data_IF_776987589060
#
_entry.id   IF_776987589060
#
_cell.length_a   1.000
_cell.length_b   1.000
_cell.length_c   1.000
_cell.angle_alpha   90.00
_cell.angle_beta   90.00
_cell.angle_gamma   90.00
#
_symmetry.space_group_name_H-M   'P 1'
#
loop_
_entity.id
_entity.type
_entity.pdbx_description
1 polymer ?
#
# COMPACT_ATOMS: atom_id res chain seq x y z
N UNK A 1 39.91 -73.90 27.47
CA UNK A 1 39.66 -73.43 28.82
C UNK A 1 40.10 -71.96 28.00
N UNK A 2 38.92 -70.69 27.78
CA UNK A 2 39.29 -69.47 27.10
C UNK A 2 39.38 -69.70 25.38
N UNK A 3 38.83 -68.64 24.54
CA UNK A 3 37.81 -67.53 24.60
C UNK A 3 37.69 -67.16 22.75
N UNK A 4 36.21 -66.96 22.87
CA UNK A 4 36.34 -64.91 22.26
C UNK A 4 35.33 -64.92 22.06
N UNK A 5 34.20 -64.32 22.43
CA UNK A 5 33.14 -63.92 21.98
C UNK A 5 33.00 -62.83 20.67
N UNK A 6 31.96 -63.21 20.04
CA UNK A 6 31.77 -62.13 18.46
C UNK A 6 30.98 -60.71 19.19
N UNK A 7 31.98 -59.37 18.25
CA UNK A 7 31.57 -58.44 18.57
C UNK A 7 30.21 -58.09 17.87
N UNK A 8 29.04 -58.24 17.81
CA UNK A 8 27.97 -57.48 17.77
C UNK A 8 27.67 -55.88 17.77
N UNK A 9 28.79 -55.09 18.09
CA UNK A 9 28.41 -53.62 17.85
C UNK A 9 28.94 -52.63 17.40
N UNK A 10 29.66 -52.95 16.40
CA UNK A 10 30.84 -51.95 16.07
C UNK A 10 29.82 -51.09 14.56
N UNK A 11 29.07 -52.47 14.17
CA UNK A 11 27.85 -51.71 12.62
C UNK A 11 26.88 -50.68 13.09
N UNK A 12 26.72 -51.10 14.13
CA UNK A 12 24.90 -49.92 14.91
C UNK A 12 25.66 -48.58 15.08
N UNK A 13 27.09 -48.38 15.80
CA UNK A 13 27.16 -47.42 16.28
C UNK A 13 27.52 -46.36 14.89
N UNK A 14 28.83 -46.87 13.62
CA UNK A 14 28.84 -46.16 12.75
C UNK A 14 27.90 -45.62 11.84
N UNK A 15 26.36 -46.30 11.45
CA UNK A 15 25.12 -45.85 11.29
C UNK A 15 24.49 -45.27 12.14
N UNK A 16 24.29 -45.09 13.31
CA UNK A 16 24.06 -43.98 14.21
C UNK A 16 24.71 -42.91 13.58
N UNK A 17 25.65 -42.86 14.25
CA UNK A 17 26.90 -41.31 13.93
C UNK A 17 26.72 -40.57 12.54
N UNK A 18 26.62 -41.49 11.58
CA UNK A 18 26.72 -40.75 10.24
C UNK A 18 24.86 -40.62 9.90
N UNK A 19 23.92 -40.30 10.85
CA UNK A 19 22.35 -39.99 10.41
C UNK A 19 22.80 -38.97 11.35
N UNK A 20 23.24 -39.59 12.57
CA UNK A 20 22.99 -37.90 13.75
C UNK A 20 23.65 -36.96 13.00
N UNK A 21 24.98 -37.07 11.93
CA UNK A 21 25.42 -35.75 11.38
C UNK A 21 24.67 -35.37 10.45
N UNK A 22 24.10 -35.96 9.55
CA UNK A 22 22.95 -35.47 8.75
C UNK A 22 22.19 -34.89 9.00
N UNK A 23 21.72 -35.30 9.95
CA UNK A 23 20.57 -34.76 10.67
C UNK A 23 21.23 -33.20 11.97
N UNK A 24 22.11 -33.10 12.18
CA UNK A 24 22.47 -31.87 12.25
C UNK A 24 22.69 -31.07 11.26
N UNK A 25 23.48 -31.13 10.26
CA UNK A 25 23.43 -30.62 8.94
C UNK A 25 22.10 -30.17 7.58
N UNK A 26 21.49 -30.66 7.82
CA UNK A 26 19.75 -30.71 7.56
C UNK A 26 19.29 -29.50 9.14
N UNK A 27 19.56 -29.56 9.88
CA UNK A 27 18.53 -28.74 10.93
C UNK A 27 19.89 -26.96 10.97
N UNK A 28 20.66 -27.35 10.80
CA UNK A 28 21.38 -26.07 10.04
C UNK A 28 21.21 -24.92 8.79
N UNK A 29 21.17 -26.22 8.34
CA UNK A 29 20.13 -25.27 6.89
C UNK A 29 19.36 -24.82 7.08
N UNK A 30 18.11 -25.72 7.30
CA UNK A 30 16.41 -24.88 7.73
C UNK A 30 16.29 -23.55 8.18
N UNK A 31 17.11 -22.57 8.76
CA UNK A 31 17.10 -21.76 9.05
C UNK A 31 17.36 -20.55 8.23
N UNK A 32 18.28 -20.50 7.24
CA UNK A 32 19.18 -19.91 6.09
C UNK A 32 17.93 -20.33 4.94
N UNK A 33 17.10 -21.52 4.85
CA UNK A 33 16.51 -21.64 3.26
C UNK A 33 15.25 -21.03 4.17
N UNK A 34 15.21 -20.95 5.55
CA UNK A 34 13.31 -20.02 6.10
C UNK A 34 14.07 -18.60 5.80
N UNK A 35 15.07 -18.21 5.81
CA UNK A 35 15.31 -16.73 5.81
C UNK A 35 15.27 -16.64 4.18
N UNK A 36 16.18 -17.24 3.07
CA UNK A 36 15.83 -17.18 2.20
C UNK A 36 14.84 -16.78 0.88
N UNK A 37 13.67 -17.82 1.43
CA UNK A 37 12.50 -18.21 1.24
C UNK A 37 11.61 -16.73 1.31
N UNK A 38 12.20 -16.61 3.12
CA UNK A 38 10.99 -15.03 3.20
C UNK A 38 12.20 -13.72 2.63
N UNK A 39 12.97 -13.99 2.24
CA UNK A 39 13.33 -12.58 1.23
C UNK A 39 13.01 -12.91 -0.16
N UNK A 40 12.73 -13.99 -0.47
CA UNK A 40 12.20 -14.01 -1.82
C UNK A 40 10.18 -13.92 -1.89
N UNK A 41 10.10 -14.22 -0.86
CA UNK A 41 8.85 -13.81 -0.70
C UNK A 41 8.10 -12.17 -1.08
N UNK A 42 8.73 -11.58 -0.04
CA UNK A 42 9.31 -10.10 -0.02
C UNK A 42 10.04 -9.81 -1.22
N UNK A 43 10.78 -10.19 -2.28
CA UNK A 43 11.09 -9.48 -3.44
C UNK A 43 9.81 -10.16 -4.68
N UNK A 44 8.30 -10.09 -4.27
CA UNK A 44 7.60 -10.58 -5.21
C UNK A 44 7.21 -8.94 -5.74
N UNK A 45 7.19 -8.81 -7.11
CA UNK A 45 6.54 -7.52 -8.01
C UNK A 45 5.51 -6.88 -7.26
N UNK A 46 4.79 -6.34 -6.78
CA UNK A 46 3.90 -5.72 -6.61
C UNK A 46 2.72 -6.14 -7.51
N UNK A 47 1.56 -6.94 -7.01
CA UNK A 47 0.42 -7.16 -8.24
C UNK A 47 -0.01 -6.50 -8.62
N UNK A 48 -0.49 -6.19 -10.37
CA UNK A 48 -1.00 -5.46 -10.72
C UNK A 48 -2.92 -5.20 -10.34
N UNK A 49 -3.23 -5.92 -9.46
CA UNK A 49 -3.84 -5.58 -8.63
C UNK A 49 -4.14 -4.80 -7.48
N UNK A 50 -2.64 -4.98 -6.92
CA UNK A 50 -2.84 -4.09 -5.90
C UNK A 50 -2.96 -2.75 -6.57
N UNK A 51 -1.61 -2.43 -7.30
CA UNK A 51 -1.36 -1.27 -8.15
C UNK A 51 -2.46 -0.61 -8.73
N UNK A 52 -3.55 -1.12 -9.47
CA UNK A 52 -4.83 -0.66 -9.81
C UNK A 52 -6.12 -0.01 -8.83
N UNK A 53 -5.70 -1.15 -7.55
CA UNK A 53 -6.73 -0.81 -6.45
C UNK A 53 -6.62 0.20 -5.78
N UNK A 54 -4.71 0.80 -5.48
CA UNK A 54 -4.06 2.11 -5.47
C UNK A 54 -4.86 2.87 -6.12
N UNK A 55 -4.69 2.46 -7.16
CA UNK A 55 -4.71 4.16 -8.31
C UNK A 55 -6.03 4.71 -8.15
N UNK A 56 -6.89 3.53 -8.55
CA UNK A 56 -8.42 3.83 -8.30
C UNK A 56 -8.74 4.73 -6.83
N UNK A 57 -8.08 3.71 -5.59
CA UNK A 57 -8.05 4.71 -4.48
C UNK A 57 -7.98 6.20 -4.55
N UNK A 58 -6.97 6.29 -5.21
CA UNK A 58 -6.07 7.89 -5.13
C UNK A 58 -7.15 8.43 -5.93
N UNK A 59 -7.94 7.94 -7.10
CA UNK A 59 -8.50 8.77 -7.91
C UNK A 59 -9.81 8.92 -7.33
N UNK A 60 -10.48 8.13 -6.42
CA UNK A 60 -11.60 8.72 -5.43
C UNK A 60 -10.98 9.69 -4.26
N UNK A 61 -10.23 9.22 -3.65
CA UNK A 61 -9.46 10.75 -3.00
C UNK A 61 -9.43 11.89 -3.83
N UNK A 62 -8.93 11.82 -4.87
CA UNK A 62 -8.41 13.02 -5.27
C UNK A 62 -10.12 14.07 -6.21
N UNK A 63 -11.10 13.30 -6.10
CA UNK A 63 -12.29 13.65 -6.79
C UNK A 63 -13.03 14.40 -5.54
N UNK A 64 -13.06 13.45 -4.22
CA UNK A 64 -13.36 14.12 -3.24
C UNK A 64 -12.94 15.44 -3.06
N UNK A 65 -11.59 15.42 -2.61
CA UNK A 65 -10.58 16.74 -2.62
C UNK A 65 -10.84 17.96 -3.94
N UNK A 66 -10.74 17.53 -4.91
CA UNK A 66 -11.39 18.35 -6.02
C UNK A 66 -12.59 19.29 -5.61
N UNK A 67 -13.60 18.69 -5.06
CA UNK A 67 -14.92 18.86 -4.94
C UNK A 67 -14.98 20.27 -3.65
N UNK A 68 -14.28 19.56 -2.70
CA UNK A 68 -14.17 20.44 -1.75
C UNK A 68 -12.91 21.86 -2.03
N UNK A 69 -12.07 21.49 -2.66
CA UNK A 69 -11.48 22.85 -3.50
C UNK A 69 -12.25 23.85 -3.92
N UNK A 70 -13.35 23.31 -4.96
CA UNK A 70 -13.99 23.81 -5.91
C UNK A 70 -14.66 25.05 -5.14
N UNK A 71 -15.59 24.39 -4.10
CA UNK A 71 -16.38 24.83 -3.30
C UNK A 71 -15.81 25.98 -2.19
N UNK A 72 -14.56 25.63 -1.45
CA UNK A 72 -14.15 26.33 -0.34
C UNK A 72 -12.88 26.96 -0.58
N UNK A 73 -11.92 26.36 -1.20
CA UNK A 73 -10.53 27.00 -1.60
C UNK A 73 -10.19 27.84 -3.16
N UNK A 74 -11.53 28.07 -3.51
CA UNK A 74 -11.60 28.84 -4.68
C UNK A 74 -11.08 29.15 -6.04
N UNK A 75 -11.44 27.11 -5.99
CA UNK A 75 -10.99 26.65 -7.33
C UNK A 75 -11.43 26.34 -8.07
N UNK A 76 -11.32 26.92 -9.14
CA UNK A 76 -12.68 27.08 -10.81
C UNK A 76 -12.92 25.66 -11.28
N UNK A 77 -14.25 25.94 -11.74
CA UNK A 77 -13.86 24.37 -13.27
C UNK A 77 -12.49 24.14 -14.03
N UNK A 78 -12.94 24.81 -14.28
CA UNK A 78 -10.94 24.96 -15.00
C UNK A 78 -9.83 23.87 -14.36
N UNK A 79 -9.72 24.13 -13.46
CA UNK A 79 -8.65 23.71 -12.17
C UNK A 79 -9.01 22.39 -12.43
N UNK A 80 -10.39 22.06 -11.87
CA UNK A 80 -11.29 20.93 -11.53
C UNK A 80 -10.93 19.82 -12.84
N UNK A 81 -11.22 20.24 -13.84
CA UNK A 81 -10.84 19.65 -15.40
C UNK A 81 -9.79 19.15 -15.28
N UNK A 82 -8.75 20.33 -15.40
CA UNK A 82 -6.85 20.40 -15.79
C UNK A 82 -6.75 19.55 -15.03
N UNK A 83 -6.64 19.62 -13.17
CA UNK A 83 -6.73 18.43 -12.52
C UNK A 83 -7.00 16.81 -12.55
N UNK A 84 -8.44 16.85 -12.80
CA UNK A 84 -8.62 15.40 -13.43
C UNK A 84 -7.85 14.85 -14.49
N UNK A 85 -7.73 15.56 -15.46
CA UNK A 85 -6.86 15.49 -16.92
C UNK A 85 -5.22 14.71 -16.54
N UNK A 86 -4.67 15.69 -15.58
CA UNK A 86 -3.65 15.17 -15.13
C UNK A 86 -3.19 14.19 -14.37
N UNK A 87 -4.27 13.93 -13.21
CA UNK A 87 -4.17 12.46 -12.94
C UNK A 87 -4.71 11.74 -13.63
N UNK A 88 -5.56 11.76 -14.81
CA UNK A 88 -5.56 10.46 -15.84
C UNK A 88 -3.87 9.91 -16.51
N UNK A 89 -3.08 10.81 -16.71
CA UNK A 89 -1.49 10.31 -16.76
C UNK A 89 -0.76 10.08 -16.17
N UNK A 90 -1.14 10.29 -14.70
CA UNK A 90 -0.42 9.76 -14.18
C UNK A 90 -0.95 8.64 -13.48
N UNK A 91 -2.33 8.20 -12.87
CA UNK A 91 -2.43 7.12 -12.43
C UNK A 91 -3.33 6.21 -13.57
N UNK A 92 -2.41 5.73 -14.21
CA UNK A 92 -2.36 4.34 -15.19
C UNK A 92 -3.38 3.36 -15.57
N UNK A 93 -3.36 2.67 -13.91
CA UNK A 93 -3.56 1.39 -13.06
C UNK A 93 -4.93 1.51 -13.22
N UNK A 94 -5.63 2.87 -12.85
CA UNK A 94 -6.81 3.01 -12.50
C UNK A 94 -8.11 2.78 -13.33
N UNK A 95 -8.44 1.38 -13.45
CA UNK A 95 -9.17 0.93 -14.81
C UNK A 95 -10.78 1.67 -14.74
N UNK A 96 -11.31 1.78 -13.32
CA UNK A 96 -12.10 2.59 -13.31
C UNK A 96 -12.35 4.47 -12.85
N UNK A 97 -11.40 4.73 -12.79
CA UNK A 97 -10.41 6.36 -12.59
C UNK A 97 -11.77 7.09 -13.02
N UNK A 98 -12.76 7.08 -13.78
CA UNK A 98 -13.81 7.97 -13.81
C UNK A 98 -15.07 7.73 -13.05
N UNK A 99 -15.16 6.31 -12.53
CA UNK A 99 -16.33 5.89 -11.75
C UNK A 99 -16.11 6.67 -10.41
N UNK A 100 -14.54 5.99 -10.11
CA UNK A 100 -13.78 6.07 -8.60
C UNK A 100 -13.88 7.83 -8.68
N UNK A 101 -13.21 8.85 -9.54
CA UNK A 101 -13.08 10.07 -9.40
C UNK A 101 -14.81 10.90 -9.16
N UNK A 102 -15.82 10.23 -9.83
CA UNK A 102 -17.14 10.12 -9.36
C UNK A 102 -18.04 10.06 -8.35
N UNK A 103 -17.42 8.97 -7.99
CA UNK A 103 -17.75 8.55 -6.33
C UNK A 103 -16.99 9.06 -5.26
N UNK A 104 -16.10 9.84 -5.29
CA UNK A 104 -15.62 10.44 -4.61
C UNK A 104 -16.04 12.11 -4.67
N UNK A 105 -16.07 12.40 -5.92
CA UNK A 105 -16.94 13.87 -5.72
C UNK A 105 -18.03 13.77 -5.40
N UNK A 106 -18.84 12.75 -5.25
CA UNK A 106 -20.28 12.79 -4.53
C UNK A 106 -20.15 12.52 -3.18
N UNK A 107 -19.02 11.74 -2.58
CA UNK A 107 -18.61 11.97 -1.30
C UNK A 107 -18.38 13.56 -0.46
N UNK A 108 -17.68 13.83 -1.65
CA UNK A 108 -17.34 16.04 -1.28
C UNK A 108 -18.36 16.67 -1.24
N UNK A 109 -19.62 16.37 -1.81
CA UNK A 109 -20.62 16.74 -1.39
C UNK A 109 -21.96 16.50 -0.43
N UNK A 110 -21.39 15.48 0.19
CA UNK A 110 -21.91 15.37 1.88
C UNK A 110 -20.84 16.17 2.45
N UNK A 111 -19.92 16.29 2.31
CA UNK A 111 -18.44 16.58 3.15
C UNK A 111 -19.11 18.21 3.06
N UNK A 112 -19.51 19.02 1.65
CA UNK A 112 -19.61 20.21 1.21
C UNK A 112 -20.66 20.60 2.53
N UNK A 113 -21.79 19.90 2.73
CA UNK A 113 -23.19 19.92 3.40
C UNK A 113 -23.01 20.16 5.04
N UNK A 114 -22.22 19.10 5.29
CA UNK A 114 -21.39 19.48 6.88
C UNK A 114 -20.64 20.67 7.40
N UNK A 115 -19.86 20.95 5.94
CA UNK A 115 -19.01 22.12 6.47
C UNK A 115 -19.87 23.59 6.07
N UNK A 116 -20.74 23.78 5.22
CA UNK A 116 -21.97 24.58 5.26
C UNK A 116 -22.36 24.82 7.01
N UNK A 117 -22.70 23.72 7.18
CA UNK A 117 -23.47 23.34 9.02
C UNK A 117 -22.97 24.03 9.76
N UNK A 118 -21.82 23.81 9.60
CA UNK A 118 -20.07 24.15 10.37
C UNK A 118 -20.35 26.17 10.00
N UNK A 119 -20.04 26.74 8.93
CA UNK A 119 -19.86 27.72 8.38
C UNK A 119 -21.55 28.67 8.98
N UNK A 120 -22.54 27.94 9.76
CA UNK A 120 -23.14 28.50 10.15
C UNK A 120 -23.01 28.78 11.53
N UNK A 121 -23.13 27.55 12.09
CA UNK A 121 -22.85 26.90 13.54
C UNK A 121 -21.39 27.65 14.01
N UNK A 122 -20.15 27.88 13.43
CA UNK A 122 -19.82 27.85 14.54
C UNK A 122 -18.30 28.80 13.48
N UNK A 123 -18.62 30.10 12.77
CA UNK A 123 -18.00 30.74 11.85
C UNK A 123 -16.15 30.92 12.45
N UNK A 124 -15.79 30.26 12.99
CA UNK A 124 -14.47 30.82 13.52
C UNK A 124 -13.73 29.66 13.08
N UNK A 125 -14.17 28.53 13.62
CA UNK A 125 -14.07 27.17 13.35
C UNK A 125 -13.80 26.29 12.26
N UNK A 126 -14.65 27.13 11.17
CA UNK A 126 -15.08 26.81 9.26
C UNK A 126 -14.01 27.45 8.47
N UNK A 127 -13.65 28.39 9.17
CA UNK A 127 -12.62 29.55 8.98
C UNK A 127 -10.85 28.70 8.88
N UNK A 128 -11.13 27.80 9.83
CA UNK A 128 -9.68 27.51 10.51
C UNK A 128 -9.65 26.08 10.06
N UNK A 129 -10.63 25.17 9.81
CA UNK A 129 -10.66 24.32 9.15
C UNK A 129 -10.75 24.05 7.69
N UNK A 130 -11.29 25.38 6.80
CA UNK A 130 -11.32 25.49 5.50
C UNK A 130 -9.87 25.72 5.19
N UNK A 131 -8.82 26.59 6.36
CA UNK A 131 -7.46 26.91 5.70
C UNK A 131 -6.73 25.68 5.77
N UNK A 132 -6.78 25.22 6.57
CA UNK A 132 -6.01 23.70 6.93
C UNK A 132 -6.61 22.94 5.99
N UNK A 133 -7.44 22.58 5.78
CA UNK A 133 -8.05 21.51 4.59
C UNK A 133 -7.53 21.64 2.89
N UNK A 134 -7.55 23.61 2.95
CA UNK A 134 -6.82 23.55 1.39
C UNK A 134 -5.56 23.69 0.98
N UNK A 135 -4.59 23.86 2.32
CA UNK A 135 -3.19 23.74 2.25
C UNK A 135 -2.94 22.77 2.25
N UNK A 136 -3.80 21.39 3.17
CA UNK A 136 -3.67 20.11 2.57
C UNK A 136 -3.77 19.52 1.61
N UNK A 137 -5.27 20.03 0.93
CA UNK A 137 -5.53 19.44 -0.69
C UNK A 137 -4.56 20.10 -1.50
N UNK A 138 -4.00 21.23 -1.39
CA UNK A 138 -2.82 21.83 -2.37
C UNK A 138 -1.92 20.90 -2.39
N UNK A 139 -0.90 20.18 -1.02
CA UNK A 139 0.12 19.55 -1.13
C UNK A 139 -0.23 18.32 -1.31
N UNK A 140 -1.05 17.58 -1.34
CA UNK A 140 -1.71 16.17 -1.50
C UNK A 140 -2.16 16.43 -3.22
N UNK A 141 -2.30 17.25 -4.21
CA UNK A 141 -2.55 17.18 -5.35
C UNK A 141 -1.66 17.67 -5.89
N UNK A 142 -0.32 18.45 -5.56
CA UNK A 142 0.69 18.29 -5.84
C UNK A 142 1.64 17.34 -5.99
N UNK A 143 1.52 16.58 -4.85
CA UNK A 143 2.07 15.44 -4.77
C UNK A 143 2.16 13.88 -5.77
N UNK A 144 0.78 14.07 -5.68
CA UNK A 144 0.28 12.93 -6.36
C UNK A 144 0.30 13.42 -7.62
N UNK A 145 0.23 14.34 -8.71
CA UNK A 145 0.37 14.67 -9.95
C UNK A 145 2.59 14.73 -10.11
N UNK A 146 3.55 14.39 -8.97
CA UNK A 146 4.54 14.09 -9.16
C UNK A 146 4.66 12.69 -9.96
N UNK A 147 5.15 12.92 -10.98
CA UNK A 147 5.68 11.07 -11.98
C UNK A 147 6.83 10.24 -10.78
N UNK A 148 5.85 9.67 -10.68
CA UNK A 148 6.49 8.45 -9.81
C UNK A 148 7.52 7.45 -11.19
N UNK A 149 8.79 7.49 -10.74
CA UNK A 149 9.42 6.81 -11.60
C UNK A 149 9.24 5.46 -11.89
N UNK A 150 9.14 4.98 -12.96
CA UNK A 150 8.60 3.22 -13.42
C UNK A 150 9.14 2.30 -12.29
N UNK A 151 8.79 1.71 -11.45
CA UNK A 151 9.14 0.65 -10.59
C UNK A 151 9.39 -0.62 -11.37
#
# INVERSE_FOLDING_TARGET
>A
MRFIAAPEDGHKEAIVYKNQSRYHALLALAPVLALLLSLLLLAQPRSALASEESDNGSAEAAGQRARFAKEFCGGSEQDVVEYKQKLRKVLTEASQFDTRWQAGWARGDSDAMQMRSLQLNSPSEFAVRVKSNCDRIKWQADNLLRARPPK
#
